data_IF_538365163865
#
_entry.id   IF_538365163865
#
_cell.length_a   1.000
_cell.length_b   1.000
_cell.length_c   1.000
_cell.angle_alpha   90.00
_cell.angle_beta   90.00
_cell.angle_gamma   90.00
#
_symmetry.space_group_name_H-M   'P 1'
#
loop_
_entity.id
_entity.type
_entity.pdbx_description
1 polymer ?
#
# COMPACT_ATOMS: atom_id res chain seq x y z
N UNK A 1 11.16 -9.78 -24.25
CA UNK A 1 10.13 -9.88 -23.49
C UNK A 1 9.68 -9.22 -22.29
N UNK A 2 10.77 -8.45 -21.63
CA UNK A 2 11.07 -7.80 -20.73
C UNK A 2 10.90 -6.29 -19.94
N UNK A 3 10.99 -5.74 -21.49
CA UNK A 3 11.07 -4.42 -21.10
C UNK A 3 9.49 -3.85 -21.35
N UNK A 4 8.37 -4.44 -21.83
CA UNK A 4 7.12 -4.49 -22.10
C UNK A 4 6.21 -4.53 -20.31
N UNK A 5 6.58 -5.35 -19.90
CA UNK A 5 6.28 -5.79 -18.90
C UNK A 5 6.69 -4.60 -17.28
N UNK A 6 8.17 -4.26 -17.84
CA UNK A 6 8.62 -3.13 -17.15
C UNK A 6 7.87 -1.90 -17.13
N UNK A 7 7.68 -1.41 -18.26
CA UNK A 7 6.54 -0.57 -18.36
C UNK A 7 5.03 -0.64 -17.93
N UNK A 8 4.56 -1.32 -17.82
CA UNK A 8 3.53 -1.96 -17.46
C UNK A 8 3.54 -1.33 -15.32
N UNK A 9 4.02 -2.06 -14.79
CA UNK A 9 4.33 -1.89 -13.34
C UNK A 9 4.32 -0.55 -13.19
N UNK A 10 5.46 0.14 -13.73
CA UNK A 10 5.44 1.58 -13.50
C UNK A 10 3.92 2.53 -13.61
N UNK A 11 3.91 2.30 -14.89
CA UNK A 11 2.59 2.76 -15.57
C UNK A 11 1.41 2.85 -14.37
N UNK A 12 0.99 1.47 -13.53
CA UNK A 12 0.01 0.82 -13.06
C UNK A 12 0.48 1.74 -11.35
N UNK A 13 1.34 2.11 -11.28
CA UNK A 13 1.76 3.32 -9.47
C UNK A 13 1.82 4.42 -10.33
N UNK A 14 1.99 4.86 -11.60
CA UNK A 14 1.81 6.41 -11.89
C UNK A 14 0.16 6.73 -11.58
N UNK A 15 -0.48 5.84 -11.99
CA UNK A 15 -2.05 5.52 -12.62
C UNK A 15 -2.63 5.96 -10.81
N UNK A 16 -2.43 5.05 -10.36
CA UNK A 16 -2.30 4.73 -8.69
C UNK A 16 -1.87 5.97 -7.97
N UNK A 17 -1.28 6.75 -7.89
CA UNK A 17 -0.86 7.74 -7.46
C UNK A 17 -1.43 9.15 -8.08
N UNK A 18 -1.99 9.28 -9.61
CA UNK A 18 -2.89 10.27 -9.82
C UNK A 18 -4.13 9.76 -9.61
N UNK A 19 -4.75 8.91 -9.39
CA UNK A 19 -5.89 8.29 -8.94
C UNK A 19 -5.72 9.17 -6.95
N UNK A 20 -4.93 8.90 -6.59
CA UNK A 20 -4.77 8.87 -5.01
C UNK A 20 -5.00 10.43 -4.52
N UNK A 21 -4.16 11.10 -5.88
CA UNK A 21 -4.25 13.21 -5.52
C UNK A 21 -5.59 13.22 -5.80
N UNK A 22 -6.08 13.04 -7.16
CA UNK A 22 -7.79 13.16 -8.08
C UNK A 22 -8.45 12.86 -6.82
N UNK A 23 -8.58 11.59 -6.11
CA UNK A 23 -9.78 11.16 -4.91
C UNK A 23 -9.14 12.12 -3.59
N UNK A 24 -8.25 12.55 -3.30
CA UNK A 24 -8.19 13.34 -2.52
C UNK A 24 -7.88 12.25 -1.38
N UNK A 25 -7.27 10.70 -1.67
CA UNK A 25 -6.89 10.22 -0.66
C UNK A 25 -5.31 10.80 -0.25
N UNK A 26 -5.34 9.97 1.21
CA UNK A 26 -4.72 10.22 2.08
C UNK A 26 -3.29 9.44 1.78
N UNK A 27 -3.21 8.57 1.33
CA UNK A 27 -2.17 7.02 1.10
C UNK A 27 -2.62 6.62 0.41
N UNK A 28 -1.59 6.16 -0.59
CA UNK A 28 -1.20 5.11 -1.26
C UNK A 28 -0.21 3.71 -0.81
N UNK A 29 -1.57 2.89 -0.71
CA UNK A 29 -0.94 1.71 -0.35
C UNK A 29 -0.01 0.78 -1.67
N UNK A 30 0.92 0.17 -1.47
CA UNK A 30 1.24 -0.37 -2.79
C UNK A 30 1.61 -2.13 -1.96
N UNK A 31 1.03 -2.96 -2.52
CA UNK A 31 1.68 -4.34 -2.28
C UNK A 31 2.43 -4.91 -2.42
N UNK A 32 3.55 -5.76 -1.91
CA UNK A 32 4.63 -6.74 -2.90
C UNK A 32 4.66 -7.99 -2.05
N UNK A 33 4.51 -8.87 -3.18
CA UNK A 33 4.94 -10.43 -2.55
C UNK A 33 6.07 -11.35 -2.71
N UNK A 34 6.90 -10.47 -2.91
CA UNK A 34 8.26 -10.93 -2.93
C UNK A 34 9.75 -10.08 -2.76
N UNK A 35 10.78 -10.19 -2.33
CA UNK A 35 11.76 -9.31 -2.27
C UNK A 35 12.34 -8.39 -3.25
N UNK A 36 12.05 -8.99 -4.20
CA UNK A 36 12.28 -8.54 -5.51
C UNK A 36 11.54 -7.44 -6.41
N UNK A 37 10.26 -7.58 -5.89
CA UNK A 37 9.21 -6.53 -5.70
C UNK A 37 9.24 -5.60 -5.15
N UNK A 38 9.69 -5.58 -3.82
CA UNK A 38 9.95 -4.59 -2.82
C UNK A 38 11.13 -4.00 -3.24
N UNK A 39 12.17 -4.70 -3.62
CA UNK A 39 13.26 -3.85 -3.57
C UNK A 39 13.06 -3.03 -5.30
N UNK A 40 12.46 -3.43 -6.21
CA UNK A 40 11.90 -2.85 -7.41
C UNK A 40 11.07 -1.70 -6.89
N UNK A 41 10.31 -1.86 -6.32
CA UNK A 41 9.58 -0.69 -5.68
C UNK A 41 10.80 0.59 -5.35
N UNK A 42 11.28 0.35 -4.46
CA UNK A 42 11.96 1.20 -3.29
C UNK A 42 12.93 1.67 -4.61
N UNK A 43 13.15 1.09 -5.86
CA UNK A 43 13.85 1.86 -7.10
C UNK A 43 13.18 3.33 -8.00
N UNK A 44 11.87 2.56 -7.51
CA UNK A 44 10.90 2.88 -8.94
C UNK A 44 10.97 4.92 -8.54
N UNK A 45 11.19 5.16 -7.46
CA UNK A 45 10.63 6.53 -7.26
C UNK A 45 9.71 7.08 -7.68
N UNK A 46 8.77 6.29 -7.06
CA UNK A 46 7.25 6.64 -6.24
C UNK A 46 7.20 7.28 -5.49
N UNK A 47 7.52 7.26 -4.20
CA UNK A 47 7.53 7.95 -3.01
C UNK A 47 7.76 9.13 -3.30
N UNK A 48 9.10 9.63 -4.30
CA UNK A 48 9.23 10.90 -4.34
C UNK A 48 8.42 11.94 -5.05
N UNK A 49 7.90 11.32 -6.00
CA UNK A 49 6.68 11.47 -6.70
C UNK A 49 5.41 12.16 -6.34
N UNK A 50 5.35 11.54 -5.20
CA UNK A 50 3.93 11.44 -4.44
C UNK A 50 4.24 13.07 -3.47
N UNK A 51 5.39 12.95 -2.68
CA UNK A 51 6.02 14.07 -2.56
C UNK A 51 6.33 15.12 -3.01
N UNK A 52 6.78 15.63 -4.16
CA UNK A 52 6.56 16.77 -5.23
C UNK A 52 5.57 17.59 -5.96
N UNK A 53 4.48 16.94 -5.61
CA UNK A 53 3.31 17.33 -6.82
C UNK A 53 3.11 19.19 -5.97
N UNK A 54 3.41 19.71 -5.98
CA UNK A 54 3.02 21.09 -5.40
C UNK A 54 2.16 22.01 -6.01
N UNK A 55 1.21 21.32 -6.54
CA UNK A 55 -0.18 21.63 -6.51
C UNK A 55 -1.06 21.30 -6.06
N UNK A 56 -0.98 19.37 -5.52
CA UNK A 56 -1.79 18.59 -4.83
C UNK A 56 -1.19 18.55 -3.17
N UNK A 57 -2.44 18.17 -2.41
CA UNK A 57 -1.51 17.91 -1.39
C UNK A 57 -1.13 16.15 -1.18
N UNK A 58 0.08 16.48 -0.53
CA UNK A 58 1.46 15.28 -0.76
C UNK A 58 0.64 14.00 -0.14
N UNK A 59 1.03 12.99 -0.71
CA UNK A 59 -0.02 12.16 -0.90
C UNK A 59 0.98 10.80 -0.20
N UNK A 60 1.09 10.44 1.01
CA UNK A 60 1.90 9.44 1.50
C UNK A 60 1.78 8.18 0.97
N UNK A 61 3.42 7.51 0.79
CA UNK A 61 3.43 5.44 0.26
C UNK A 61 3.52 4.96 1.23
N UNK A 62 2.90 3.92 1.54
CA UNK A 62 2.94 2.97 2.89
C UNK A 62 3.46 1.48 1.66
N UNK A 63 4.03 0.95 2.25
CA UNK A 63 4.69 -0.77 1.48
C UNK A 63 3.98 -1.61 2.40
N UNK A 64 3.18 -2.07 1.96
CA UNK A 64 2.87 -3.76 2.40
C UNK A 64 3.57 -4.67 2.10
N UNK A 65 4.69 -4.64 2.69
CA UNK A 65 5.90 -5.93 2.62
C UNK A 65 5.40 -7.27 3.60
N UNK A 66 5.89 -8.52 2.66
CA UNK A 66 5.74 -9.95 3.54
C UNK A 66 6.24 -10.05 4.76
N UNK A 67 6.40 -10.63 5.78
CA UNK A 67 6.65 -10.30 7.17
C UNK A 67 8.03 -11.45 6.93
N UNK A 68 8.46 -12.02 6.15
CA UNK A 68 9.41 -13.12 6.05
C UNK A 68 10.22 -12.07 5.50
N UNK A 69 10.17 -11.27 4.92
CA UNK A 69 10.79 -10.77 3.36
C UNK A 69 12.79 -9.87 4.41
N UNK A 70 13.63 -10.43 4.05
CA UNK A 70 14.53 -9.90 4.62
C UNK A 70 15.09 -8.39 4.84
N UNK A 71 14.29 -7.98 3.07
CA UNK A 71 14.26 -6.24 2.89
C UNK A 71 14.49 -5.61 4.54
N UNK A 72 15.05 -4.67 5.14
CA UNK A 72 14.98 -4.20 6.41
C UNK A 72 14.20 -2.67 6.26
N UNK A 73 13.34 -2.12 7.33
CA UNK A 73 12.78 -1.56 7.67
C UNK A 73 13.26 0.15 7.52
N UNK A 74 14.76 0.02 7.66
CA UNK A 74 15.62 0.89 7.58
C UNK A 74 16.09 1.68 5.88
N UNK A 75 15.90 0.08 5.07
CA UNK A 75 15.79 0.68 3.68
C UNK A 75 14.66 1.31 2.79
N UNK A 76 13.82 0.87 3.92
CA UNK A 76 11.74 1.25 3.18
C UNK A 76 12.12 2.65 3.60
N UNK A 77 12.26 3.04 4.95
CA UNK A 77 12.51 4.79 5.50
C UNK A 77 13.11 5.14 4.81
N UNK A 78 14.78 4.59 4.38
CA UNK A 78 15.41 5.21 3.62
C UNK A 78 15.20 5.96 2.66
N UNK A 79 14.34 5.33 1.59
CA UNK A 79 13.55 5.33 0.72
C UNK A 79 12.15 5.86 0.22
N UNK A 80 11.38 6.89 1.73
CA UNK A 80 10.92 7.60 1.61
C UNK A 80 9.61 6.91 2.09
N UNK A 81 9.28 5.75 2.40
CA UNK A 81 8.65 5.14 2.66
C UNK A 81 8.06 4.30 3.81
N UNK A 82 6.75 4.78 4.05
CA UNK A 82 6.10 4.13 5.78
C UNK A 82 5.93 2.79 5.19
N UNK A 83 6.15 1.61 6.47
CA UNK A 83 6.12 0.45 6.30
C UNK A 83 5.18 -0.94 7.01
N UNK A 84 4.27 -1.06 6.39
CA UNK A 84 3.57 -2.45 7.24
C UNK A 84 3.75 -3.90 7.11
N UNK A 85 4.10 -4.65 7.99
CA UNK A 85 4.54 -6.14 7.54
C UNK A 85 3.49 -6.62 7.66
N UNK A 86 2.72 -7.64 6.31
CA UNK A 86 1.44 -8.17 6.45
C UNK A 86 2.01 -9.75 6.22
N UNK A 87 1.31 -10.70 7.27
CA UNK A 87 1.31 -12.10 6.95
C UNK A 87 0.27 -12.15 5.25
N UNK A 88 1.13 -12.55 4.68
CA UNK A 88 1.25 -12.74 2.94
C UNK A 88 0.79 -14.75 3.14
N UNK A 89 0.02 -14.93 3.65
CA UNK A 89 -0.06 -16.45 3.34
C UNK A 89 -1.50 -17.17 2.95
N UNK A 90 -1.59 -17.26 2.01
CA UNK A 90 -2.92 -17.55 0.77
C UNK A 90 -4.21 -16.78 0.97
N UNK A 91 -4.36 -15.40 1.40
CA UNK A 91 -5.16 -14.65 1.33
C UNK A 91 -6.07 -13.81 0.11
N UNK A 92 -7.20 -14.38 -0.07
CA UNK A 92 -7.95 -12.88 -0.91
C UNK A 92 -7.21 -11.64 -1.09
N UNK A 93 -7.10 -10.86 -2.06
CA UNK A 93 -7.11 -9.77 -2.73
C UNK A 93 -7.34 -8.77 -0.90
N UNK A 94 -9.16 -8.93 -0.64
CA UNK A 94 -9.64 -7.95 -0.11
C UNK A 94 -9.41 -8.40 1.55
N UNK A 95 -8.83 -9.72 1.72
CA UNK A 95 -8.27 -10.09 2.94
C UNK A 95 -6.94 -9.28 3.29
N UNK A 96 -5.73 -9.38 2.26
CA UNK A 96 -5.04 -8.81 2.46
C UNK A 96 -5.05 -6.79 2.85
N UNK A 97 -5.88 -6.68 1.79
CA UNK A 97 -6.38 -5.11 2.09
C UNK A 97 -6.99 -5.06 3.27
N UNK A 98 -7.84 -5.87 3.86
CA UNK A 98 -8.77 -5.38 5.31
C UNK A 98 -7.06 -5.44 6.26
N UNK A 99 -6.88 -6.37 6.25
CA UNK A 99 -5.33 -6.38 7.35
C UNK A 99 -4.45 -5.63 7.50
N UNK A 100 -4.07 -5.00 6.25
CA UNK A 100 -3.38 -3.54 5.97
C UNK A 100 -3.80 -2.18 6.60
N UNK A 101 -5.74 -2.45 6.15
CA UNK A 101 -6.14 -1.03 6.60
C UNK A 101 -5.64 -1.01 8.40
N UNK A 102 -6.19 -2.13 8.87
CA UNK A 102 -6.45 -2.25 10.19
C UNK A 102 -5.04 -2.01 10.64
N UNK A 103 -3.84 -2.80 10.45
CA UNK A 103 -2.31 -2.35 10.92
C UNK A 103 -2.03 -1.06 10.76
N UNK A 104 -2.68 -0.36 9.15
CA UNK A 104 -2.29 0.97 9.57
C UNK A 104 -3.04 2.45 10.51
N UNK A 105 -4.44 1.95 10.77
CA UNK A 105 -4.76 2.78 11.84
C UNK A 105 -4.46 2.24 13.17
N UNK A 106 -3.57 0.96 13.17
CA UNK A 106 -2.87 0.66 14.58
C UNK A 106 -1.58 1.76 14.94
N UNK A 107 -0.63 1.78 13.40
CA UNK A 107 0.49 2.39 13.59
C UNK A 107 0.46 4.17 12.95
N UNK A 108 -1.45 4.38 13.12
CA UNK A 108 -1.45 5.49 13.23
C UNK A 108 -1.03 6.49 11.95
N UNK A 109 -0.58 5.18 10.66
CA UNK A 109 -0.19 6.03 9.08
C UNK A 109 -1.76 6.18 8.66
N UNK A 110 -2.80 5.92 9.31
CA UNK A 110 -4.38 6.16 8.37
C UNK A 110 -5.19 6.43 9.44
N UNK A 111 -6.34 6.58 9.55
CA UNK A 111 -7.49 7.01 10.55
C UNK A 111 -8.65 5.88 10.07
N UNK A 112 -9.86 5.66 10.78
CA UNK A 112 -10.69 5.29 10.39
C UNK A 112 -11.84 5.89 9.16
N UNK A 113 -11.26 7.60 9.25
CA UNK A 113 -12.46 8.15 8.36
C UNK A 113 -11.01 8.26 7.01
N UNK A 114 -9.63 7.74 6.95
CA UNK A 114 -9.04 8.22 5.92
C UNK A 114 -9.59 7.53 4.54
N UNK A 115 -9.06 7.99 3.75
CA UNK A 115 -9.43 7.63 2.01
C UNK A 115 -7.89 7.23 1.50
N UNK A 116 -8.14 5.78 0.99
CA UNK A 116 -6.66 5.02 0.70
C UNK A 116 -6.82 4.78 -0.59
N UNK A 117 -5.91 4.41 -1.74
CA UNK A 117 -5.24 3.85 -3.01
C UNK A 117 -4.51 2.61 -2.26
N UNK A 118 -5.12 1.48 -3.29
CA UNK A 118 -4.19 0.44 -2.77
C UNK A 118 -4.26 -0.24 -3.95
N UNK A 119 -2.70 -0.51 -4.00
CA UNK A 119 -2.42 -1.35 -5.39
C UNK A 119 -1.68 -2.15 -5.03
N UNK A 120 -1.86 -3.62 -6.02
CA UNK A 120 -1.87 -4.99 -5.34
C UNK A 120 -2.12 -6.11 -6.68
N UNK A 121 -1.14 -7.07 -6.70
CA UNK A 121 -1.44 -8.51 -7.37
C UNK A 121 -2.28 -9.26 -7.03
N UNK A 122 -2.39 -10.62 -8.03
CA UNK A 122 -2.53 -11.43 -7.36
C UNK A 122 -1.67 -12.75 -5.76
N UNK A 123 -2.17 -13.22 -4.62
CA UNK A 123 -1.06 -13.72 -4.48
C UNK A 123 -0.50 -14.79 -4.37
N UNK A 124 0.99 -14.34 -4.08
CA UNK A 124 2.19 -15.23 -4.95
C UNK A 124 2.58 -14.48 -6.01
N UNK A 125 2.76 -13.87 -6.82
CA UNK A 125 2.62 -13.47 -7.91
C UNK A 125 3.16 -11.66 -7.71
N UNK A 126 4.10 -11.51 -8.79
CA UNK A 126 5.48 -10.35 -8.85
C UNK A 126 4.54 -9.45 -10.05
N UNK A 127 3.49 -9.66 -10.27
CA UNK A 127 2.74 -8.26 -11.17
C UNK A 127 1.74 -7.45 -10.15
N UNK A 128 1.84 -6.31 -10.42
CA UNK A 128 0.24 -5.67 -10.01
C UNK A 128 -0.33 -5.04 -11.27
N UNK A 129 -1.23 -5.85 -11.09
CA UNK A 129 -2.83 -5.91 -11.68
C UNK A 129 -4.25 -5.18 -11.33
N UNK A 130 -4.03 -4.59 -10.04
CA UNK A 130 -5.48 -4.06 -9.57
C UNK A 130 -5.24 -2.89 -8.64
N UNK A 131 -6.07 -1.83 -8.94
CA UNK A 131 -6.04 -0.47 -8.14
C UNK A 131 -7.55 -0.82 -7.66
N UNK A 132 -7.66 -0.23 -6.13
CA UNK A 132 -8.78 0.26 -5.90
C UNK A 132 -8.62 1.49 -5.01
N UNK A 133 -9.86 1.73 -4.64
CA UNK A 133 -10.20 3.49 -3.80
C UNK A 133 -10.66 2.68 -3.01
N UNK A 134 -10.65 3.28 -1.53
CA UNK A 134 -11.08 2.24 -0.27
C UNK A 134 -11.38 3.60 0.28
N UNK A 135 -12.58 4.25 0.70
CA UNK A 135 -12.97 4.95 1.39
C UNK A 135 -13.52 4.63 3.25
N UNK A 136 -12.48 4.70 4.17
CA UNK A 136 -12.79 3.93 5.44
C UNK A 136 -14.03 4.31 6.21
N UNK A 137 -14.51 5.55 5.59
CA UNK A 137 -15.29 6.76 6.52
C UNK A 137 -17.10 6.21 6.51
N UNK A 138 -16.77 4.98 4.97
CA UNK A 138 -18.02 4.42 4.64
C UNK A 138 -17.75 2.89 5.36
N UNK A 139 -16.96 2.39 5.03
CA UNK A 139 -16.57 1.17 5.01
C UNK A 139 -16.28 0.22 6.34
N UNK A 140 -15.49 1.22 7.27
CA UNK A 140 -15.06 0.75 8.08
C UNK A 140 -15.81 -0.19 9.42
N UNK A 141 -16.76 0.21 9.63
CA UNK A 141 -17.62 -0.24 10.40
C UNK A 141 -18.61 -1.67 9.56
N UNK A 142 -18.64 -1.69 8.50
CA UNK A 142 -19.03 -3.06 7.78
C UNK A 142 -18.09 -3.63 8.10
N UNK A 143 -16.76 -3.68 7.56
CA UNK A 143 -15.77 -3.90 7.30
C UNK A 143 -14.87 -4.68 8.70
N UNK A 144 -15.27 -3.99 9.82
CA UNK A 144 -14.98 -4.28 11.24
C UNK A 144 -16.09 -4.01 12.28
N UNK A 145 -17.08 -4.54 12.22
CA UNK A 145 -18.29 -4.42 12.98
C UNK A 145 -17.90 -4.32 15.02
N UNK A 146 -16.69 -5.01 15.41
CA UNK A 146 -16.52 -4.66 16.23
C UNK A 146 -15.15 -3.45 16.53
N UNK A 147 -14.90 -2.56 17.54
CA UNK A 147 -13.58 -2.12 17.70
C UNK A 147 -12.48 -3.53 17.73
N UNK A 148 -11.51 -3.39 17.15
CA UNK A 148 -10.38 -4.34 16.85
C UNK A 148 -9.68 -3.97 17.52
N UNK A 149 -9.24 -2.65 18.18
CA UNK A 149 -8.05 -2.38 18.70
C UNK A 149 -7.67 -2.89 20.43
N UNK A 150 -8.93 -3.42 21.15
CA UNK A 150 -8.39 -4.37 22.28
C UNK A 150 -8.42 -6.08 21.50
N UNK A 151 -8.55 -6.70 20.75
CA UNK A 151 -8.05 -7.82 20.13
C UNK A 151 -6.37 -7.72 19.81
N UNK A 152 -5.75 -6.50 19.55
CA UNK A 152 -4.47 -6.63 19.28
C UNK A 152 -3.58 -5.49 20.13
N UNK A 153 -3.83 -5.14 21.22
CA UNK A 153 -2.87 -4.81 22.55
C UNK A 153 -2.61 -6.01 22.92
N UNK A 154 -1.54 -6.94 22.00
CA UNK A 154 -0.50 -8.09 22.57
C UNK A 154 0.71 -7.67 21.94
#
# INVERSE_FOLDING_TARGET
MSIQRKNQKNAILENALSLAMETGSEKLFIFTDTEQDCRWVLKSGISKMAEDDGVHASCGVVLIVPKRSEVKDSEIKKAGYECIRSWSGNQSRFSRVKYAFLHGVQKELISTDSKVVCVLGPWGKSHLDTITVHDLALSWSADFPFDPRPLMAK
#
